data_IF_566866530130
#
_entry.id   IF_566866530130
#
_cell.length_a   1.000
_cell.length_b   1.000
_cell.length_c   1.000
_cell.angle_alpha   90.00
_cell.angle_beta   90.00
_cell.angle_gamma   90.00
#
_symmetry.space_group_name_H-M   'P 1'
#
loop_
_entity.id
_entity.type
_entity.pdbx_description
1 polymer ?
#
# COMPACT_ATOMS: atom_id res chain seq x y z
N UNK A 1 0.98 12.95 5.88
CA UNK A 1 0.36 11.57 5.91
C UNK A 1 1.08 10.13 5.14
N UNK A 2 2.29 10.21 4.43
CA UNK A 2 3.35 9.24 4.11
C UNK A 2 3.76 9.06 5.55
N UNK A 3 4.39 9.84 6.37
CA UNK A 3 5.10 9.96 7.64
C UNK A 3 4.54 9.02 8.59
N UNK A 4 3.77 9.01 8.83
CA UNK A 4 2.93 7.62 10.07
C UNK A 4 3.72 5.61 9.53
N UNK A 5 2.90 5.87 8.24
CA UNK A 5 3.44 4.92 7.77
C UNK A 5 5.33 4.44 7.39
N UNK A 6 6.06 5.64 7.89
CA UNK A 6 7.40 5.65 7.43
C UNK A 6 7.83 5.55 5.82
N UNK A 7 6.64 5.88 5.01
CA UNK A 7 7.39 5.69 3.42
C UNK A 7 6.97 6.55 3.15
N UNK A 8 8.83 6.79 1.85
CA UNK A 8 8.64 7.60 1.13
C UNK A 8 8.27 7.60 0.13
N UNK A 9 7.37 8.47 -0.71
CA UNK A 9 6.61 8.89 -1.88
C UNK A 9 7.80 9.31 -2.56
N UNK A 10 7.85 8.79 -4.03
CA UNK A 10 9.34 8.72 -4.85
C UNK A 10 9.13 10.26 -5.37
N UNK A 11 10.00 10.64 -5.33
CA UNK A 11 10.10 12.04 -6.65
C UNK A 11 9.61 11.77 -7.97
N UNK A 12 8.61 12.91 -8.34
CA UNK A 12 7.76 12.52 -9.80
C UNK A 12 6.58 11.72 -9.30
N UNK A 13 6.08 10.88 -7.98
CA UNK A 13 4.70 10.55 -8.16
C UNK A 13 4.25 11.24 -8.63
N UNK A 14 2.65 10.90 -9.06
CA UNK A 14 2.08 11.65 -9.55
C UNK A 14 0.47 10.78 -9.00
N UNK A 15 -0.72 11.79 -9.01
CA UNK A 15 -1.99 11.46 -8.68
C UNK A 15 -2.31 10.99 -7.22
N UNK A 16 -1.16 11.01 -6.45
CA UNK A 16 -1.07 11.39 -4.48
C UNK A 16 -2.24 11.15 -3.86
N UNK A 17 -2.99 10.73 -3.52
CA UNK A 17 -3.96 10.58 -2.86
C UNK A 17 -4.08 9.99 -1.09
N UNK A 18 -4.67 10.49 -0.19
CA UNK A 18 -4.19 9.54 1.28
C UNK A 18 -5.30 10.25 2.26
N UNK A 19 -5.57 9.36 3.02
CA UNK A 19 -6.44 9.63 3.71
C UNK A 19 -6.47 8.94 5.36
N UNK A 20 -6.85 9.21 6.23
CA UNK A 20 -7.07 8.90 8.09
C UNK A 20 -8.06 8.10 8.47
N UNK A 21 -8.73 7.21 8.03
CA UNK A 21 -9.95 7.05 8.94
C UNK A 21 -10.05 6.60 10.29
N UNK A 22 -10.02 7.27 11.34
CA UNK A 22 -10.34 7.71 12.32
C UNK A 22 -11.19 6.65 12.85
N UNK A 23 -10.87 5.49 14.08
CA UNK A 23 -12.03 4.59 14.63
C UNK A 23 -11.49 3.81 15.89
N UNK A 24 -12.89 3.85 17.12
CA UNK A 24 -12.47 3.97 17.97
C UNK A 24 -11.60 2.55 18.65
N UNK A 25 -11.50 1.48 17.53
CA UNK A 25 -10.32 0.59 17.79
C UNK A 25 -9.06 0.61 17.19
N UNK A 26 -8.72 1.17 15.93
CA UNK A 26 -7.50 1.11 15.67
C UNK A 26 -7.59 2.30 14.05
N UNK A 27 -6.80 3.08 13.89
CA UNK A 27 -7.04 4.24 12.82
C UNK A 27 -6.21 3.50 11.69
N UNK A 28 -7.07 3.79 10.50
CA UNK A 28 -6.43 2.94 9.28
C UNK A 28 -5.87 4.16 8.54
N UNK A 29 -4.56 4.11 8.11
CA UNK A 29 -4.11 4.82 7.22
C UNK A 29 -3.77 4.32 5.69
N UNK A 30 -4.32 5.45 4.78
CA UNK A 30 -4.00 4.81 3.39
C UNK A 30 -3.60 6.12 2.30
N UNK A 31 -2.82 5.65 1.73
CA UNK A 31 -2.08 6.35 0.86
C UNK A 31 -2.02 5.52 -0.30
N UNK A 32 -2.06 6.19 -1.57
CA UNK A 32 -2.24 5.97 -2.63
C UNK A 32 -1.45 6.92 -4.04
N UNK A 33 -0.59 6.20 -5.08
CA UNK A 33 0.01 7.06 -5.62
C UNK A 33 0.28 6.53 -7.14
N UNK A 34 0.72 7.07 -8.17
CA UNK A 34 1.17 6.62 -9.79
C UNK A 34 2.42 6.97 -9.33
N UNK A 35 3.58 5.94 -10.03
CA UNK A 35 4.70 6.26 -10.17
C UNK A 35 5.59 5.00 -11.29
N UNK A 36 6.69 4.82 -11.23
CA UNK A 36 7.41 3.77 -12.32
C UNK A 36 7.46 2.20 -11.32
N UNK A 37 7.38 1.28 -12.28
CA UNK A 37 7.40 -0.17 -12.04
C UNK A 37 8.44 -0.04 -11.01
N UNK A 38 9.27 0.03 -11.33
CA UNK A 38 10.83 -0.09 -10.63
C UNK A 38 10.78 0.45 -9.26
N UNK A 39 10.14 1.73 -8.55
CA UNK A 39 9.55 2.80 -8.21
C UNK A 39 9.26 2.24 -7.26
N UNK A 40 7.93 1.17 -7.44
CA UNK A 40 7.00 0.46 -6.71
C UNK A 40 7.57 -0.76 -6.50
N UNK A 41 8.45 -1.35 -7.26
CA UNK A 41 9.00 -2.79 -6.55
C UNK A 41 9.92 -2.49 -5.41
N UNK A 42 11.14 -0.91 -5.74
CA UNK A 42 11.81 -0.67 -4.59
C UNK A 42 11.11 -0.39 -3.30
N UNK A 43 9.75 0.36 -3.48
CA UNK A 43 8.91 0.68 -1.98
C UNK A 43 8.67 -0.92 -1.32
N UNK A 44 8.29 -1.80 -2.49
CA UNK A 44 7.92 -3.24 -1.67
C UNK A 44 9.09 -4.08 -0.95
N UNK A 45 9.63 -3.68 -1.96
CA UNK A 45 11.30 -4.43 -1.04
C UNK A 45 12.09 -3.09 0.00
N UNK A 46 11.46 -1.88 0.39
CA UNK A 46 11.82 -1.44 1.69
C UNK A 46 11.22 -1.50 2.76
N UNK A 47 9.88 -2.06 2.57
CA UNK A 47 9.21 -2.31 3.68
C UNK A 47 9.66 -3.90 4.38
N UNK A 48 10.29 -4.55 3.68
CA UNK A 48 10.97 -5.80 4.46
C UNK A 48 10.24 -6.95 4.60
N UNK A 49 8.77 -7.10 3.38
CA UNK A 49 7.95 -8.10 3.64
C UNK A 49 8.34 -9.25 3.28
N UNK A 50 7.78 -10.17 4.06
CA UNK A 50 8.30 -11.45 4.16
C UNK A 50 8.30 -12.50 3.47
N UNK A 51 7.18 -12.15 2.65
CA UNK A 51 6.38 -13.00 1.19
C UNK A 51 7.33 -11.88 0.06
N UNK A 52 7.72 -12.19 -1.16
CA UNK A 52 7.52 -11.14 -2.36
C UNK A 52 6.06 -10.88 -2.59
N UNK A 53 5.92 -9.58 -3.56
CA UNK A 53 5.09 -9.26 -3.88
C UNK A 53 3.67 -10.10 -5.02
N UNK A 54 3.04 -10.91 -4.57
CA UNK A 54 2.07 -11.91 -5.25
C UNK A 54 1.39 -11.96 -5.85
N UNK A 55 0.40 -12.47 -6.60
CA UNK A 55 -0.61 -12.11 -7.57
C UNK A 55 -1.70 -12.26 -6.28
N UNK A 56 -2.94 -11.46 -6.40
CA UNK A 56 -3.53 -12.04 -5.28
C UNK A 56 -4.60 -12.43 -5.98
N UNK A 57 -5.19 -13.95 -5.04
CA UNK A 57 -6.38 -14.35 -5.50
C UNK A 57 -7.48 -13.55 -5.15
N UNK A 58 -8.59 -13.45 -6.29
CA UNK A 58 -9.66 -12.96 -6.34
C UNK A 58 -10.55 -13.45 -5.16
N UNK A 59 -10.17 -14.33 -4.36
CA UNK A 59 -11.22 -15.02 -3.61
C UNK A 59 -11.31 -14.37 -2.07
N UNK A 60 -10.96 -13.24 -2.05
CA UNK A 60 -11.74 -12.26 -0.68
C UNK A 60 -12.07 -10.99 -1.63
N UNK A 61 -12.96 -10.76 -0.95
CA UNK A 61 -13.95 -9.49 -1.09
C UNK A 61 -13.09 -8.59 -0.26
N UNK A 62 -12.91 -6.88 -0.67
CA UNK A 62 -12.56 -6.02 0.47
C UNK A 62 -13.05 -6.25 1.48
N UNK A 63 -12.46 -5.65 2.65
CA UNK A 63 -12.81 -5.67 3.74
C UNK A 63 -13.78 -4.08 4.02
N UNK A 64 -14.61 -3.77 3.35
CA UNK A 64 -15.29 -2.19 2.90
C UNK A 64 -14.38 -1.47 1.95
N UNK A 65 -15.55 -0.21 2.02
CA UNK A 65 -14.62 1.15 1.25
C UNK A 65 -14.08 1.38 2.07
N UNK A 66 -12.46 1.68 1.27
CA UNK A 66 -11.42 2.20 1.92
C UNK A 66 -10.86 2.95 0.70
N UNK A 67 -10.05 2.58 -0.27
CA UNK A 67 -9.82 3.70 -1.19
C UNK A 67 -10.86 4.09 -2.02
N UNK A 68 -11.87 3.43 -2.14
CA UNK A 68 -13.55 4.17 -2.67
C UNK A 68 -13.56 5.52 -2.24
N UNK A 69 -13.91 5.58 -0.62
CA UNK A 69 -13.81 7.17 -0.18
C UNK A 69 -12.30 8.07 -0.75
N UNK A 70 -11.74 7.86 -1.52
CA UNK A 70 -10.77 8.37 -2.02
C UNK A 70 -10.75 9.00 -3.49
N UNK A 71 -11.82 8.16 -4.09
CA UNK A 71 -12.22 8.14 -5.46
C UNK A 71 -11.31 7.06 -6.23
N UNK A 72 -10.96 5.86 -5.79
CA UNK A 72 -9.68 5.14 -6.26
C UNK A 72 -10.91 3.90 -6.44
N UNK A 73 -10.50 3.23 -7.28
CA UNK A 73 -11.14 1.55 -6.95
C UNK A 73 -10.44 0.69 -5.43
N UNK A 74 -10.92 -0.18 -5.31
CA UNK A 74 -9.90 -1.16 -4.28
C UNK A 74 -9.35 -1.82 -5.06
N UNK A 75 -7.68 -1.69 -4.45
CA UNK A 75 -6.78 -2.81 -5.59
C UNK A 75 -7.21 -3.88 -5.48
N UNK A 76 -7.80 -4.98 -4.50
CA UNK A 76 -8.27 -6.12 -3.86
C UNK A 76 -9.10 -6.71 -5.18
N UNK A 77 -10.28 -5.60 -6.30
CA UNK A 77 -10.94 -6.10 -7.24
C UNK A 77 -10.02 -5.43 -9.39
N UNK A 78 -8.63 -5.19 -8.43
CA UNK A 78 -8.37 -4.82 -9.90
C UNK A 78 -7.17 -6.08 -10.20
N UNK A 79 -7.47 -5.95 -11.58
CA UNK A 79 -6.50 -7.33 -12.36
C UNK A 79 -5.02 -6.64 -12.72
N UNK A 80 -4.14 -7.39 -12.55
CA UNK A 80 -2.80 -7.55 -12.38
C UNK A 80 -2.55 -6.81 -11.32
N UNK A 81 -2.98 -6.82 -10.07
CA UNK A 81 -2.94 -6.21 -8.61
C UNK A 81 -2.31 -7.49 -8.22
N UNK A 82 -0.68 -7.07 -8.22
CA UNK A 82 0.25 -7.96 -6.96
C UNK A 82 -0.12 -7.46 -5.37
N UNK A 83 0.10 -7.97 -4.82
CA UNK A 83 0.47 -7.49 -3.29
C UNK A 83 1.34 -8.19 -2.31
N UNK A 84 1.69 -7.98 -0.89
CA UNK A 84 2.29 -8.57 0.04
C UNK A 84 1.74 -7.80 1.24
N UNK A 85 1.58 -8.82 2.39
CA UNK A 85 1.77 -7.85 3.70
C UNK A 85 2.92 -7.80 4.67
N UNK A 86 2.63 -7.01 5.60
CA UNK A 86 4.18 -6.64 6.43
C UNK A 86 3.83 -6.53 7.73
N UNK A 87 4.38 -7.11 8.57
CA UNK A 87 4.58 -6.93 10.11
C UNK A 87 5.81 -6.21 10.19
N UNK A 88 5.83 -4.69 10.61
CA UNK A 88 7.40 -3.77 10.75
C UNK A 88 8.15 -4.55 12.24
N UNK A 89 6.59 -4.90 12.88
CA UNK A 89 7.30 -5.52 14.48
C UNK A 89 7.96 -6.89 13.90
N UNK A 90 8.10 -7.67 13.51
CA UNK A 90 8.61 -9.28 13.21
C UNK A 90 10.17 -8.95 12.15
N UNK A 91 10.38 -7.67 11.85
CA UNK A 91 11.48 -8.14 11.07
C UNK A 91 11.99 -6.16 11.80
N UNK A 92 11.89 -6.40 12.84
CA UNK A 92 12.88 -5.47 13.69
C UNK A 92 12.61 -3.58 12.97
N UNK A 93 11.76 -3.58 12.29
CA UNK A 93 12.06 -2.38 11.31
C UNK A 93 11.90 -1.06 12.64
N UNK A 94 12.24 -0.51 13.22
CA UNK A 94 12.83 0.58 13.74
C UNK A 94 12.01 2.10 13.33
N UNK A 95 11.73 2.13 11.91
CA UNK A 95 11.30 3.57 11.14
C UNK A 95 9.93 3.22 11.46
N UNK A 96 9.40 1.90 11.82
CA UNK A 96 7.91 1.81 11.44
C UNK A 96 7.25 1.09 13.42
N UNK A 97 7.88 1.72 14.08
CA UNK A 97 7.28 0.77 15.37
C UNK A 97 6.26 1.06 15.37
N UNK A 98 5.81 1.82 15.48
CA UNK A 98 4.29 2.35 15.82
C UNK A 98 2.97 2.00 14.44
N UNK A 99 3.97 1.06 13.81
CA UNK A 99 2.98 0.26 12.56
C UNK A 99 2.77 -1.45 12.66
N UNK A 100 1.58 -1.78 12.92
CA UNK A 100 1.47 -2.91 13.57
C UNK A 100 1.60 -4.18 11.71
N UNK A 101 0.82 -3.34 11.52
CA UNK A 101 0.82 -4.07 10.02
C UNK A 101 0.84 -2.97 8.85
N UNK A 102 1.41 -3.53 7.41
CA UNK A 102 1.23 -2.65 6.30
C UNK A 102 0.54 -3.99 5.33
N UNK A 103 -0.19 -3.61 4.21
CA UNK A 103 -0.59 -4.00 2.87
C UNK A 103 -0.10 -2.97 1.81
N UNK A 104 0.75 -3.54 1.28
CA UNK A 104 1.09 -3.00 -0.43
C UNK A 104 0.35 -3.54 -1.30
N UNK A 105 -0.40 -2.99 -2.16
CA UNK A 105 -0.76 -2.75 -3.46
C UNK A 105 0.28 -2.45 -4.55
N UNK A 106 0.09 -3.03 -5.53
CA UNK A 106 1.49 -2.74 -7.37
C UNK A 106 0.58 -3.02 -8.13
N UNK A 107 -0.41 -2.13 -8.58
CA UNK A 107 -0.92 -2.23 -9.81
C UNK A 107 -0.57 -1.67 -11.19
N UNK A 108 -0.11 -2.76 -11.85
CA UNK A 108 0.12 -2.45 -13.19
C UNK A 108 -0.65 -1.49 -14.40
N UNK A 109 -0.14 -0.22 -14.60
CA UNK A 109 -0.48 0.42 -15.39
C UNK A 109 0.62 0.77 -16.71
N UNK A 110 -0.36 0.65 -17.81
CA UNK A 110 0.39 0.25 -19.15
C UNK A 110 0.48 2.15 -19.53
N UNK A 111 1.81 2.22 -20.54
CA UNK A 111 3.38 1.56 -20.28
C UNK A 111 4.06 1.79 -19.15
N UNK A 112 4.95 1.22 -18.51
CA UNK A 112 6.21 1.40 -17.13
C UNK A 112 4.91 2.18 -16.08
N UNK A 113 4.17 1.94 -15.57
CA UNK A 113 3.96 2.87 -14.56
C UNK A 113 2.74 1.68 -13.51
N UNK A 114 3.19 2.28 -11.76
CA UNK A 114 2.19 1.50 -11.11
C UNK A 114 1.54 2.39 -10.60
N UNK A 115 0.22 1.79 -10.27
CA UNK A 115 -0.18 2.74 -9.08
C UNK A 115 -0.05 1.73 -7.36
N UNK A 116 0.65 2.91 -6.37
CA UNK A 116 1.07 1.83 -5.42
C UNK A 116 -0.62 1.83 -4.74
N UNK A 117 -0.54 1.00 -3.65
CA UNK A 117 -1.69 1.21 -2.58
C UNK A 117 -1.22 0.97 -1.12
N UNK A 118 -0.98 1.54 -0.15
CA UNK A 118 -0.57 1.41 1.35
C UNK A 118 -1.90 1.55 1.73
N UNK A 119 -2.02 0.78 2.65
CA UNK A 119 -2.69 0.68 4.35
C UNK A 119 -2.18 0.33 4.99
N UNK A 120 -2.16 0.63 6.90
CA UNK A 120 -1.36 0.73 7.26
C UNK A 120 -2.32 0.81 8.73
N UNK A 121 -2.40 -0.24 9.92
CA UNK A 121 -2.71 -0.48 11.18
C UNK A 121 -2.09 -0.09 12.33
#
# INVERSE_FOLDING_TARGET
>A
MAAFMGVTVPEGATRTKGAVQVNPQEDVYLLSFVTTEKNAEGIAADLHAREPLRARKKDFAPEGERFGHLGLPEPQTLAGTRWAGVCPPCVDDTRRTRVQWIEIYVQSLQPDRARVYLQAF
#
